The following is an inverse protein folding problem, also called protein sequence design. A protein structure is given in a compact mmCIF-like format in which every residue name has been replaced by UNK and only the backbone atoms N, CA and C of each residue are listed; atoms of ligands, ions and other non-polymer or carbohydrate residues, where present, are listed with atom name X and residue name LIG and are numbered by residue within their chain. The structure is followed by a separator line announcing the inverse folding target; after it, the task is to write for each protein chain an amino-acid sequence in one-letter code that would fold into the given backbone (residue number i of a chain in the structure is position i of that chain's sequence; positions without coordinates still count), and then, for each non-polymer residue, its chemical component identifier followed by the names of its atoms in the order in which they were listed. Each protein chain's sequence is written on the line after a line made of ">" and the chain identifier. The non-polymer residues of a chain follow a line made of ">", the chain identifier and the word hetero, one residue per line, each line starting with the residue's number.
data_IF_854299751284
#
_entry.id   IF_854299751284
#
_cell.length_a   1.000
_cell.length_b   1.000
_cell.length_c   1.000
_cell.angle_alpha   90.00
_cell.angle_beta   90.00
_cell.angle_gamma   90.00
#
_symmetry.space_group_name_H-M   'P 1'
#
loop_
_entity.id
_entity.type
_entity.pdbx_description
1 polymer ?
#
# COMPACT_ATOMS: atom_id res chain seq x y z
N UNK A 1 -2.28 64.62 15.18
CA UNK A 1 -3.09 63.95 16.35
C UNK A 1 -4.36 64.22 14.62
N UNK A 2 -4.93 62.82 14.68
CA UNK A 2 -5.71 63.01 13.34
C UNK A 2 -7.29 63.01 14.10
N UNK A 3 -8.44 63.86 13.23
CA UNK A 3 -9.67 63.87 13.90
C UNK A 3 -10.60 63.03 13.71
N UNK A 4 -11.31 62.01 14.75
CA UNK A 4 -12.53 60.86 14.56
C UNK A 4 -13.18 61.56 13.60
N UNK A 5 -14.01 60.00 12.51
CA UNK A 5 -14.85 61.22 11.73
C UNK A 5 -15.90 61.22 12.23
N UNK A 6 -16.71 61.46 11.81
CA UNK A 6 -18.05 61.55 12.17
C UNK A 6 -19.19 60.66 12.18
N UNK A 7 -19.87 60.42 13.08
CA UNK A 7 -21.22 59.49 13.37
C UNK A 7 -22.31 59.91 12.39
N UNK A 8 -23.03 58.82 11.34
CA UNK A 8 -23.47 59.57 10.41
C UNK A 8 -24.99 58.24 11.51
N UNK A 9 -25.66 58.87 11.40
CA UNK A 9 -27.27 58.70 12.07
C UNK A 9 -27.37 56.96 11.22
N UNK A 10 -27.72 55.99 11.92
CA UNK A 10 -28.20 54.61 11.33
C UNK A 10 -29.72 55.18 10.38
N UNK A 11 -29.87 55.23 9.62
CA UNK A 11 -31.28 54.87 8.93
C UNK A 11 -32.00 53.52 9.05
N UNK A 12 -32.74 52.88 10.02
CA UNK A 12 -33.03 52.15 9.53
C UNK A 12 -33.97 51.46 8.24
N UNK A 13 -32.82 50.47 8.32
CA UNK A 13 -33.16 49.62 6.93
C UNK A 13 -34.70 49.19 6.95
N UNK A 14 -35.17 49.35 5.90
CA UNK A 14 -36.90 49.14 5.35
C UNK A 14 -37.04 47.15 5.31
N UNK A 15 -38.16 46.82 6.15
CA UNK A 15 -37.90 45.60 6.62
C UNK A 15 -38.52 45.14 5.06
N UNK A 16 -37.51 43.92 4.74
CA UNK A 16 -38.35 43.55 3.31
C UNK A 16 -39.06 42.49 3.63
N UNK A 17 -40.11 42.51 2.63
CA UNK A 17 -41.24 41.81 2.50
C UNK A 17 -40.95 40.43 1.37
N UNK A 18 -41.26 39.05 2.24
CA UNK A 18 -40.72 38.06 1.67
C UNK A 18 -41.61 38.34 0.18
N UNK A 19 -40.58 38.48 -0.82
CA UNK A 19 -41.51 37.94 -2.30
C UNK A 19 -42.30 36.80 -2.37
N UNK A 20 -43.22 36.43 -2.02
CA UNK A 20 -43.99 35.39 -2.91
C UNK A 20 -43.70 35.02 -4.62
N UNK A 21 -42.42 34.00 -4.01
CA UNK A 21 -42.02 33.80 -5.97
C UNK A 21 -43.45 32.47 -6.11
N UNK A 22 -43.64 32.19 -6.43
CA UNK A 22 -45.24 31.04 -7.37
C UNK A 22 -43.81 30.72 -8.64
N UNK A 23 -42.94 29.62 -8.11
CA UNK A 23 -42.41 29.07 -9.37
C UNK A 23 -43.32 27.58 -9.25
N UNK A 24 -43.82 27.42 -10.37
CA UNK A 24 -44.48 25.99 -10.73
C UNK A 24 -43.22 25.04 -10.45
N UNK A 25 -43.74 24.24 -10.21
CA UNK A 25 -42.66 22.77 -9.66
C UNK A 25 -42.71 21.86 -11.60
N UNK A 26 -41.85 22.50 -11.91
CA UNK A 26 -40.95 21.69 -13.50
C UNK A 26 -40.30 20.48 -12.75
N UNK A 27 -41.20 19.35 -12.57
CA UNK A 27 -40.63 18.19 -12.18
C UNK A 27 -39.83 17.48 -13.38
N UNK A 28 -38.79 18.00 -13.21
CA UNK A 28 -37.17 17.41 -13.89
C UNK A 28 -37.21 16.28 -13.31
N UNK A 29 -37.90 15.20 -14.21
CA UNK A 29 -37.46 13.64 -13.88
C UNK A 29 -36.01 13.37 -13.64
N UNK A 30 -35.38 14.01 -13.48
CA UNK A 30 -34.00 13.38 -13.20
C UNK A 30 -33.79 11.62 -12.96
N UNK A 31 -33.76 11.08 -13.94
CA UNK A 31 -33.70 9.61 -14.21
C UNK A 31 -33.06 9.32 -12.98
N UNK A 32 -33.71 8.53 -12.26
CA UNK A 32 -32.56 6.89 -11.17
C UNK A 32 -31.49 6.85 -11.17
N UNK A 33 -30.52 7.36 -10.39
CA UNK A 33 -29.03 7.23 -10.49
C UNK A 33 -29.32 5.78 -10.46
N UNK A 34 -29.03 4.64 -11.70
CA UNK A 34 -28.61 3.71 -11.04
C UNK A 34 -28.27 3.44 -9.95
N UNK A 35 -27.93 1.96 -8.81
CA UNK A 35 -27.15 1.72 -8.38
C UNK A 35 -26.15 2.01 -8.83
N UNK A 36 -24.77 2.45 -8.21
CA UNK A 36 -23.82 2.72 -9.13
C UNK A 36 -23.02 1.48 -8.46
N UNK A 37 -22.83 0.22 -8.80
CA UNK A 37 -22.19 -0.87 -8.56
C UNK A 37 -21.28 -1.11 -8.10
N UNK A 38 -20.41 -1.22 -6.72
CA UNK A 38 -18.94 -0.83 -5.99
C UNK A 38 -18.22 -1.94 -7.10
N UNK A 39 -17.15 -0.71 -7.38
CA UNK A 39 -16.06 -0.97 -8.37
C UNK A 39 -15.43 -2.66 -7.30
N UNK A 40 -14.94 -3.60 -8.35
CA UNK A 40 -14.43 -4.86 -7.66
C UNK A 40 -13.00 -3.82 -7.14
N UNK A 41 -13.26 -4.62 -5.57
CA UNK A 41 -11.64 -4.11 -4.93
C UNK A 41 -11.14 -4.99 -5.29
N UNK A 42 -9.58 -4.95 -5.58
CA UNK A 42 -8.69 -6.41 -6.00
C UNK A 42 -8.16 -6.48 -4.70
N UNK A 43 -7.49 -7.51 -4.07
CA UNK A 43 -6.42 -7.95 -3.28
C UNK A 43 -4.99 -7.97 -4.17
N UNK A 44 -4.27 -7.23 -3.33
CA UNK A 44 -3.06 -7.09 -4.42
C UNK A 44 -2.66 -8.78 -4.06
N UNK A 45 -1.48 -9.02 -4.94
CA UNK A 45 -0.79 -9.94 -5.16
C UNK A 45 0.57 -9.71 -4.59
N UNK A 46 1.26 -11.01 -3.53
CA UNK A 46 2.81 -10.51 -2.74
C UNK A 46 3.38 -10.06 -4.26
N UNK A 47 3.34 -10.73 -5.08
CA UNK A 47 4.51 -9.94 -6.37
C UNK A 47 4.63 -8.48 -6.20
N UNK A 48 3.14 -8.47 -6.43
CA UNK A 48 2.77 -6.67 -7.06
C UNK A 48 3.21 -6.04 -6.20
N UNK A 49 2.78 -6.64 -4.45
CA UNK A 49 3.07 -5.92 -3.27
C UNK A 49 4.72 -5.58 -3.47
N UNK A 50 5.65 -6.70 -3.86
CA UNK A 50 6.96 -6.44 -3.45
C UNK A 50 7.17 -5.13 -4.84
N UNK A 51 7.03 -5.27 -6.08
CA UNK A 51 7.07 -4.85 -7.10
C UNK A 51 7.03 -2.71 -6.74
N UNK A 52 5.24 -2.81 -5.69
CA UNK A 52 5.29 -1.44 -6.10
C UNK A 52 6.08 -0.91 -4.52
N UNK A 53 6.54 -1.65 -3.37
CA UNK A 53 7.57 -1.38 -2.51
C UNK A 53 8.78 -1.18 -3.17
N UNK A 54 9.65 -1.60 -4.15
CA UNK A 54 10.58 -1.27 -4.21
C UNK A 54 10.58 -0.27 -5.12
N UNK A 55 9.42 0.05 -6.39
CA UNK A 55 9.48 1.51 -7.16
C UNK A 55 9.32 2.79 -6.07
N UNK A 56 8.17 2.42 -4.60
CA UNK A 56 7.97 3.18 -4.18
C UNK A 56 9.43 3.84 -3.26
N UNK A 57 10.39 2.51 -2.71
CA UNK A 57 11.15 3.11 -2.26
C UNK A 57 12.77 3.59 -2.82
N UNK A 58 12.98 3.44 -4.24
CA UNK A 58 13.40 3.82 -5.04
C UNK A 58 12.83 5.14 -5.61
N UNK A 59 12.11 5.03 -6.07
CA UNK A 59 11.67 6.54 -6.23
C UNK A 59 11.93 8.11 -5.29
N UNK A 60 12.63 9.48 -6.01
CA UNK A 60 12.37 10.19 -5.10
C UNK A 60 11.24 10.97 -5.04
N UNK A 61 11.85 12.00 -3.98
CA UNK A 61 10.69 12.29 -3.05
C UNK A 61 9.13 13.04 -4.16
N UNK A 62 8.99 13.65 -5.17
CA UNK A 62 8.33 13.86 -6.00
C UNK A 62 7.63 13.15 -7.01
N UNK A 63 8.43 11.70 -7.28
CA UNK A 63 7.10 10.60 -7.92
C UNK A 63 6.86 9.55 -6.57
N UNK A 64 7.38 9.38 -5.61
CA UNK A 64 6.06 9.27 -4.34
C UNK A 64 5.00 9.87 -4.09
N UNK A 65 5.51 11.10 -3.95
CA UNK A 65 3.84 11.38 -3.75
C UNK A 65 2.69 11.40 -4.84
N UNK A 66 3.42 10.84 -6.65
CA UNK A 66 2.85 10.43 -7.47
C UNK A 66 2.00 8.87 -7.23
N UNK A 67 2.86 8.36 -6.68
CA UNK A 67 2.58 7.03 -6.60
C UNK A 67 1.29 6.74 -5.21
N UNK A 68 1.78 7.63 -4.05
CA UNK A 68 0.59 7.82 -3.15
C UNK A 68 -0.66 8.36 -3.73
N UNK A 69 -0.97 9.42 -4.59
CA UNK A 69 -1.60 10.11 -5.36
C UNK A 69 -2.27 8.86 -6.30
N UNK A 70 -1.83 8.25 -6.89
CA UNK A 70 -2.15 7.06 -7.97
C UNK A 70 -2.89 6.02 -7.20
N UNK A 71 -2.47 6.07 -6.04
CA UNK A 71 -3.13 4.64 -4.98
C UNK A 71 -4.74 5.00 -4.11
N UNK A 72 -4.90 6.73 -4.58
CA UNK A 72 -6.42 7.34 -3.95
C UNK A 72 -7.32 6.45 -4.86
N UNK A 73 -7.01 6.05 -6.24
CA UNK A 73 -8.33 5.59 -6.79
C UNK A 73 -7.82 4.56 -7.21
N UNK A 74 -7.11 3.92 -6.95
CA UNK A 74 -6.54 2.44 -7.50
C UNK A 74 -7.87 1.71 -6.95
N UNK A 75 -7.83 0.18 -7.60
CA UNK A 75 -9.27 -0.53 -7.22
C UNK A 75 -8.15 -1.71 -6.31
N UNK A 76 -7.51 -1.45 -5.25
CA UNK A 76 -6.96 -1.99 -4.33
C UNK A 76 -7.47 -2.22 -2.90
N UNK A 77 -7.69 -3.03 -2.53
CA UNK A 77 -8.13 -3.42 -1.35
C UNK A 77 -7.51 -2.84 0.19
N UNK A 78 -7.96 -2.11 0.73
CA UNK A 78 -6.80 -1.50 2.34
C UNK A 78 -6.59 -2.94 2.79
N UNK A 79 -5.27 -2.77 3.23
CA UNK A 79 -5.06 -3.79 5.07
C UNK A 79 -6.10 -3.61 5.75
N UNK A 80 -6.99 -4.54 6.99
CA UNK A 80 -7.59 -4.10 8.02
C UNK A 80 -6.91 -3.36 8.50
N UNK A 81 -7.60 -2.29 9.36
CA UNK A 81 -6.97 -1.26 10.61
C UNK A 81 -6.52 -1.82 11.97
N UNK A 82 -5.72 -1.09 12.34
CA UNK A 82 -5.36 -2.13 14.17
C UNK A 82 -6.41 -1.65 14.92
N UNK A 83 -6.31 -2.11 15.86
CA UNK A 83 -7.59 -1.95 16.84
C UNK A 83 -7.30 -0.93 17.21
N UNK A 84 -7.92 -0.32 17.80
CA UNK A 84 -7.99 1.56 17.91
C UNK A 84 -7.28 1.76 19.56
N UNK A 85 -7.98 0.52 20.34
CA UNK A 85 -7.20 0.43 22.09
C UNK A 85 -5.60 -0.16 21.64
N UNK A 86 -5.33 -1.17 20.54
CA UNK A 86 -3.85 -1.25 20.56
C UNK A 86 -3.25 0.04 19.56
N UNK A 87 -4.01 0.57 18.99
CA UNK A 87 -3.09 2.03 18.11
C UNK A 87 -2.78 2.96 19.13
N UNK A 88 -3.54 3.32 19.87
CA UNK A 88 -3.58 4.57 20.53
C UNK A 88 -2.31 4.04 21.77
N UNK A 89 -2.16 2.63 22.35
CA UNK A 89 -1.00 2.56 22.99
C UNK A 89 -0.03 2.35 22.13
N UNK A 90 -0.04 2.04 21.50
CA UNK A 90 1.55 2.38 20.22
C UNK A 90 1.78 3.71 20.09
N UNK A 91 0.71 4.04 19.70
CA UNK A 91 0.87 5.88 19.38
C UNK A 91 1.77 6.38 20.44
N UNK A 92 1.49 5.80 21.65
CA UNK A 92 1.94 6.77 23.06
C UNK A 92 3.24 5.88 23.38
N UNK A 93 3.51 5.06 23.53
CA UNK A 93 4.87 3.86 23.27
C UNK A 93 5.76 4.47 21.88
N UNK A 94 5.05 5.13 20.58
CA UNK A 94 5.86 5.06 19.47
C UNK A 94 6.25 6.98 19.54
N UNK A 95 5.42 7.89 20.09
CA UNK A 95 5.84 8.96 20.33
C UNK A 95 6.88 9.07 21.74
N UNK A 96 7.13 8.41 22.76
CA UNK A 96 7.58 8.43 23.88
C UNK A 96 9.08 8.32 23.43
N UNK A 97 9.52 6.79 22.63
CA UNK A 97 10.57 6.56 22.26
C UNK A 97 11.59 7.36 21.20
N UNK A 98 10.33 8.47 20.57
CA UNK A 98 11.14 9.15 19.43
C UNK A 98 11.43 10.66 19.88
N UNK A 99 10.87 10.70 21.36
CA UNK A 99 11.53 12.16 21.92
C UNK A 99 12.88 12.13 22.92
N UNK A 100 12.58 10.69 23.30
CA UNK A 100 14.08 10.59 23.53
C UNK A 100 15.20 10.34 22.42
N UNK A 101 15.13 9.99 21.05
CA UNK A 101 15.58 9.59 20.03
C UNK A 101 15.81 7.93 20.28
N UNK A 102 15.50 7.18 20.94
CA UNK A 102 15.33 5.57 20.90
C UNK A 102 14.43 4.97 19.46
N UNK A 103 15.44 5.08 19.03
CA UNK A 103 14.91 4.54 17.43
C UNK A 103 14.73 3.04 17.44
N UNK A 104 15.92 2.30 18.28
CA UNK A 104 15.68 0.76 18.45
C UNK A 104 14.34 0.44 18.80
N UNK A 105 13.77 1.08 20.24
CA UNK A 105 12.65 0.66 20.59
C UNK A 105 11.17 1.07 19.83
N UNK A 106 11.39 2.46 18.93
CA UNK A 106 10.73 3.05 18.12
C UNK A 106 10.24 2.21 17.11
N UNK A 107 11.12 0.89 16.47
CA UNK A 107 11.24 0.44 15.14
C UNK A 107 10.61 -0.70 15.72
N UNK A 108 11.02 -1.51 17.32
CA UNK A 108 10.87 -2.88 17.86
C UNK A 108 8.90 -2.40 18.30
N UNK A 109 8.68 -1.33 18.65
CA UNK A 109 7.28 -0.53 18.75
C UNK A 109 6.41 -0.74 17.29
N UNK A 110 7.01 0.15 16.09
CA UNK A 110 6.43 -0.07 15.30
C UNK A 110 6.22 -1.47 14.22
N UNK A 111 7.33 -2.46 14.48
CA UNK A 111 7.01 -3.55 13.85
C UNK A 111 5.94 -4.32 14.80
N UNK A 112 5.30 -4.52 16.14
CA UNK A 112 4.41 -5.15 16.66
C UNK A 112 2.78 -4.43 16.05
N UNK A 113 2.94 -3.55 16.49
CA UNK A 113 1.77 -2.20 16.48
C UNK A 113 1.45 -2.57 14.79
N UNK A 114 2.22 -2.94 13.66
CA UNK A 114 1.58 -2.87 12.53
C UNK A 114 1.84 -4.39 11.82
N UNK A 115 2.36 -4.94 12.65
CA UNK A 115 2.59 -6.82 12.43
C UNK A 115 3.54 -6.92 11.41
N UNK A 116 4.75 -6.34 10.82
CA UNK A 116 5.63 -6.42 10.04
C UNK A 116 6.69 -7.21 10.40
N UNK A 117 7.63 -7.56 9.44
CA UNK A 117 8.75 -8.06 9.73
C UNK A 117 10.24 -6.74 10.39
N UNK A 118 10.41 -7.37 11.21
CA UNK A 118 11.67 -6.54 11.99
C UNK A 118 12.23 -6.03 10.64
N UNK A 119 12.99 -6.38 9.62
CA UNK A 119 13.43 -6.05 8.66
C UNK A 119 12.64 -4.60 7.97
N UNK A 120 11.82 -4.68 7.73
CA UNK A 120 10.31 -3.74 7.07
C UNK A 120 10.36 -2.35 7.75
N UNK A 121 9.69 -2.77 9.20
CA UNK A 121 10.26 -1.71 10.03
C UNK A 121 11.23 -0.61 10.25
N UNK A 122 12.27 -1.33 10.30
CA UNK A 122 13.65 -0.81 10.14
C UNK A 122 13.95 -0.50 8.66
N UNK A 123 13.58 -0.24 7.54
CA UNK A 123 13.82 -0.02 6.00
C UNK A 123 12.50 1.37 6.35
N UNK A 124 11.68 1.06 6.65
CA UNK A 124 10.56 2.11 6.79
C UNK A 124 11.18 4.00 8.06
N UNK A 125 12.02 2.99 9.19
CA UNK A 125 12.43 4.26 10.11
C UNK A 125 13.75 5.02 9.90
N UNK A 126 14.27 3.93 8.87
CA UNK A 126 15.35 4.32 8.04
C UNK A 126 15.39 5.05 7.02
N UNK A 127 14.34 5.38 6.32
CA UNK A 127 14.21 6.06 4.91
C UNK A 127 14.50 7.57 5.11
N UNK A 128 15.61 7.72 4.50
CA UNK A 128 16.01 9.35 4.41
C UNK A 128 15.05 10.19 3.60
N UNK A 129 13.89 10.20 3.33
CA UNK A 129 12.79 10.71 3.35
C UNK A 129 11.76 11.08 3.52
N UNK A 130 11.56 9.68 4.44
CA UNK A 130 10.62 9.64 5.75
C UNK A 130 8.95 9.54 4.97
N UNK A 131 8.46 9.24 3.90
CA UNK A 131 7.41 8.87 3.27
C UNK A 131 6.71 7.69 3.96
N UNK A 132 7.51 6.76 3.67
CA UNK A 132 7.40 5.41 4.49
C UNK A 132 6.89 5.29 5.87
N UNK A 133 7.66 6.52 7.01
CA UNK A 133 7.08 6.19 8.22
C UNK A 133 5.57 7.25 7.85
N UNK A 134 5.75 8.14 7.50
CA UNK A 134 4.16 8.84 7.30
C UNK A 134 3.06 8.04 6.49
N UNK A 135 3.15 7.10 5.83
CA UNK A 135 2.13 6.44 5.71
C UNK A 135 2.09 5.48 6.87
N UNK A 136 3.23 4.92 7.52
CA UNK A 136 3.00 4.10 8.62
C UNK A 136 2.12 4.49 9.73
N UNK A 137 2.62 6.18 10.08
CA UNK A 137 2.02 6.43 11.52
C UNK A 137 0.57 7.10 10.98
N UNK A 138 0.23 7.03 9.69
CA UNK A 138 -1.32 7.35 9.10
C UNK A 138 -1.86 6.41 9.22
N UNK A 139 -1.14 5.03 9.34
CA UNK A 139 -2.23 3.66 9.00
C UNK A 139 -2.60 3.40 10.52
N UNK A 140 -2.14 3.63 11.97
CA UNK A 140 -2.07 3.77 13.05
C UNK A 140 -2.68 5.42 13.79
N UNK A 141 -3.49 5.85 12.84
CA UNK A 141 -4.58 7.32 12.84
C UNK A 141 -3.19 8.09 13.69
N UNK A 142 -2.21 8.11 13.56
CA UNK A 142 -1.52 9.41 14.27
C UNK A 142 -2.38 10.75 13.85
N UNK A 143 -1.78 11.59 14.55
CA UNK A 143 -2.50 13.50 14.25
C UNK A 143 -1.09 13.73 14.01
N UNK A 144 -1.58 14.92 13.07
CA UNK A 144 -0.68 15.31 12.49
C UNK A 144 0.52 16.36 13.32
N UNK A 145 0.25 16.37 14.74
CA UNK A 145 0.97 17.17 15.41
C UNK A 145 2.08 16.21 16.49
N UNK A 146 1.21 15.37 16.77
CA UNK A 146 2.22 13.64 17.21
C UNK A 146 3.11 13.66 15.85
N UNK A 147 2.42 13.43 15.11
CA UNK A 147 3.53 13.36 13.79
C UNK A 147 4.51 14.29 12.76
N UNK A 148 4.68 15.32 13.31
CA UNK A 148 5.45 16.35 13.50
C UNK A 148 6.81 16.12 14.59
N UNK A 149 6.17 15.49 15.96
CA UNK A 149 7.10 15.50 16.75
C UNK A 149 7.94 14.24 16.53
N UNK A 150 7.69 13.24 16.14
CA UNK A 150 8.02 12.40 15.64
C UNK A 150 9.15 12.29 14.50
N UNK A 151 8.69 13.60 13.78
CA UNK A 151 9.78 13.81 12.48
C UNK A 151 10.92 14.73 13.08
N UNK A 152 10.76 15.53 14.13
CA UNK A 152 11.92 16.31 14.77
C UNK A 152 12.54 15.43 15.93
N UNK A 153 12.35 14.76 16.40
CA UNK A 153 13.48 13.71 17.14
C UNK A 153 13.78 12.24 16.98
N UNK A 154 13.08 12.03 16.49
CA UNK A 154 13.09 10.71 15.83
C UNK A 154 14.41 10.39 14.94
N UNK A 155 14.34 11.54 13.84
CA UNK A 155 15.69 11.31 12.37
C UNK A 155 16.37 12.61 13.09
N UNK A 156 17.24 12.95 13.12
CA UNK A 156 17.88 13.87 13.36
C UNK A 156 17.96 14.72 11.82
N UNK A 157 18.29 13.96 10.93
CA UNK A 157 18.83 14.34 9.59
C UNK A 157 17.68 14.94 8.93
N UNK A 158 16.23 14.20 9.15
CA UNK A 158 14.93 14.89 8.66
C UNK A 158 14.72 16.49 9.75
N UNK A 159 14.79 16.45 11.30
CA UNK A 159 14.45 17.46 12.00
C UNK A 159 15.50 18.63 12.21
N UNK A 160 16.94 17.62 11.41
CA UNK A 160 17.80 19.42 11.44
C UNK A 160 17.68 20.24 10.05
N UNK A 161 16.56 19.91 9.11
CA UNK A 161 16.26 20.61 7.73
C UNK A 161 14.82 20.84 7.77
N UNK A 162 14.44 22.09 8.01
CA UNK A 162 13.47 22.84 7.89
C UNK A 162 12.37 22.43 6.57
N UNK A 163 13.25 22.56 5.66
CA UNK A 163 12.17 21.79 4.27
C UNK A 163 11.72 20.86 4.67
N UNK A 164 12.40 19.63 4.78
CA UNK A 164 11.62 18.27 4.75
C UNK A 164 10.84 18.21 5.89
N UNK A 165 11.03 18.94 6.86
CA UNK A 165 10.11 18.66 8.03
C UNK A 165 9.01 19.12 6.85
N UNK A 166 8.90 20.72 6.81
CA UNK A 166 7.64 21.11 6.37
C UNK A 166 7.15 20.36 4.93
N UNK A 167 8.26 19.97 4.30
CA UNK A 167 7.23 18.99 3.07
C UNK A 167 7.22 17.69 3.80
N UNK A 168 7.30 16.99 4.29
CA UNK A 168 6.79 15.52 5.08
C UNK A 168 5.34 16.21 5.82
N UNK A 169 5.17 17.16 6.57
CA UNK A 169 4.21 17.26 7.45
C UNK A 169 3.06 18.20 6.01
N UNK A 170 3.16 18.76 5.41
CA UNK A 170 2.09 19.18 3.97
C UNK A 170 1.82 17.47 3.48
N UNK A 171 2.95 17.06 3.03
CA UNK A 171 2.15 15.32 2.76
C UNK A 171 1.41 14.72 3.39
N UNK A 172 1.70 14.71 4.72
CA UNK A 172 1.13 14.02 5.68
C UNK A 172 -0.45 14.19 5.84
N UNK A 173 -0.91 15.83 5.92
CA UNK A 173 -1.66 16.70 6.20
C UNK A 173 -3.10 15.88 5.12
N UNK A 174 -2.24 15.71 3.63
CA UNK A 174 -3.21 15.27 1.98
C UNK A 174 -3.02 13.79 2.03
N UNK A 175 -2.54 12.90 2.86
CA UNK A 175 -2.17 11.70 3.28
C UNK A 175 -3.77 10.74 3.82
N UNK A 176 -4.07 10.32 2.45
CA UNK A 176 -5.51 9.42 3.56
C UNK A 176 -5.10 8.62 4.39
N UNK A 177 -5.76 7.74 5.03
CA UNK A 177 -5.91 7.27 5.70
C UNK A 177 -5.94 5.35 4.91
N UNK A 178 -6.76 5.61 3.90
CA UNK A 178 -6.84 4.10 2.76
C UNK A 178 -5.56 4.27 2.34
N UNK A 179 -5.14 5.15 1.89
CA UNK A 179 -3.50 5.20 0.92
C UNK A 179 -2.34 4.54 1.65
N UNK A 180 -2.49 5.17 3.01
CA UNK A 180 -1.57 4.61 4.40
C UNK A 180 -1.93 3.26 4.38
N UNK A 181 -3.16 2.52 4.43
CA UNK A 181 -3.76 1.17 4.36
C UNK A 181 -3.34 0.47 3.29
N UNK A 182 -3.48 0.84 2.31
CA UNK A 182 -2.62 0.28 0.81
C UNK A 182 -1.42 -0.16 0.91
N UNK A 183 -0.25 0.74 1.48
CA UNK A 183 0.95 0.85 1.64
C UNK A 183 1.12 -0.35 3.05
N UNK A 184 0.04 -0.29 4.07
CA UNK A 184 0.59 -1.52 5.02
C UNK A 184 -0.04 -2.72 4.22
N UNK A 185 -0.80 -2.99 3.50
CA UNK A 185 -1.40 -4.58 3.04
C UNK A 185 0.07 -4.73 2.01
N UNK A 186 0.70 -3.69 1.20
CA UNK A 186 2.24 -3.87 0.57
C UNK A 186 3.04 -3.92 1.25
N UNK A 187 3.35 -3.76 2.31
CA UNK A 187 4.61 -4.74 3.43
C UNK A 187 4.17 -5.60 3.84
N UNK A 188 2.65 -6.15 3.94
CA UNK A 188 2.49 -7.03 4.70
C UNK A 188 2.38 -8.28 3.33
N UNK A 189 2.28 -7.91 2.50
CA UNK A 189 1.98 -8.85 1.07
C UNK A 189 3.74 -8.75 0.49
N UNK A 190 4.50 -8.26 0.31
CA UNK A 190 5.97 -8.44 0.14
C UNK A 190 6.41 -9.39 1.36
N UNK A 191 6.50 -9.36 2.32
CA UNK A 191 6.94 -10.01 3.18
C UNK A 191 6.86 -11.28 3.17
N UNK A 192 5.75 -11.90 2.80
CA UNK A 192 5.34 -13.19 2.31
C UNK A 192 6.47 -14.10 0.78
N UNK A 193 6.47 -12.93 0.00
CA UNK A 193 7.44 -13.48 -0.77
C UNK A 193 9.14 -13.50 -0.42
N UNK A 194 9.49 -12.95 0.33
CA UNK A 194 10.46 -12.77 0.96
C UNK A 194 11.15 -14.45 1.51
N UNK A 195 9.80 -14.67 2.24
CA UNK A 195 9.54 -15.87 3.04
C UNK A 195 9.72 -17.22 2.10
N UNK A 196 8.82 -17.17 1.47
CA UNK A 196 8.72 -18.18 0.32
C UNK A 196 9.95 -18.41 -0.31
N UNK A 197 10.50 -17.40 -0.70
CA UNK A 197 12.20 -17.21 -1.66
C UNK A 197 13.48 -17.88 -0.57
N UNK A 198 13.13 -17.92 0.30
CA UNK A 198 14.35 -18.32 2.13
C UNK A 198 13.47 -19.69 1.97
N UNK A 199 12.05 -20.36 2.01
CA UNK A 199 12.01 -21.58 2.15
C UNK A 199 11.46 -22.40 0.64
N UNK A 200 12.27 -22.58 -0.08
CA UNK A 200 11.76 -23.92 -1.22
C UNK A 200 11.82 -25.25 -0.62
N UNK A 201 10.99 -25.28 -0.62
CA UNK A 201 10.24 -27.53 -0.07
C UNK A 201 11.23 -27.69 -1.15
N UNK A 202 12.47 -28.35 -0.62
CA UNK A 202 12.70 -30.05 -1.67
C UNK A 202 11.84 -30.87 -1.61
N UNK A 203 10.78 -31.04 -2.60
CA UNK A 203 10.14 -32.08 -2.88
C UNK A 203 11.02 -33.43 -3.08
N UNK A 204 11.23 -34.09 -2.36
CA UNK A 204 11.84 -35.49 -2.40
C UNK A 204 11.40 -36.28 -4.33
N UNK A 205 11.43 -36.05 -5.23
CA UNK A 205 11.01 -36.55 -6.60
C UNK A 205 11.43 -37.85 -6.83
N UNK A 206 12.09 -38.72 -5.79
CA UNK A 206 13.47 -39.55 -6.12
C UNK A 206 12.39 -40.57 -6.72
N UNK A 207 11.19 -40.78 -6.02
CA UNK A 207 10.46 -42.09 -5.95
C UNK A 207 9.06 -42.64 -7.36
N UNK A 208 9.18 -41.54 -8.01
CA UNK A 208 8.30 -41.78 -9.07
C UNK A 208 9.29 -41.97 -10.12
N UNK A 209 10.18 -42.31 -10.31
CA UNK A 209 11.61 -42.57 -11.55
C UNK A 209 11.64 -43.50 -11.50
N UNK A 210 11.91 -44.22 -10.73
CA UNK A 210 11.97 -46.13 -10.31
C UNK A 210 10.91 -46.95 -10.27
N UNK A 211 9.86 -46.31 -10.89
CA UNK A 211 8.77 -47.31 -10.88
C UNK A 211 8.66 -47.95 -12.50
N UNK A 212 9.54 -46.82 -13.30
CA UNK A 212 9.06 -47.57 -15.04
C UNK A 212 10.00 -48.68 -15.79
N UNK A 213 11.01 -49.15 -15.37
CA UNK A 213 11.82 -50.17 -15.44
C UNK A 213 11.62 -52.09 -15.39
N UNK A 214 10.56 -51.69 -15.91
CA UNK A 214 10.02 -53.19 -16.76
C UNK A 214 10.93 -53.74 -17.62
N UNK A 215 11.93 -54.60 -17.65
CA UNK A 215 12.62 -55.27 -19.10
C UNK A 215 11.48 -55.73 -19.72
N UNK A 216 11.63 -55.32 -20.73
CA UNK A 216 10.37 -56.02 -21.60
C UNK A 216 11.47 -57.22 -22.35
N UNK A 217 10.50 -58.67 -22.04
CA UNK A 217 11.21 -59.68 -22.80
C UNK A 217 10.23 -59.56 -23.88
N UNK A 218 11.35 -59.71 -25.40
CA UNK A 218 10.76 -59.97 -26.31
C UNK A 218 10.79 -61.32 -26.71
N UNK A 219 10.00 -62.08 -26.41
CA UNK A 219 9.65 -63.05 -27.14
C UNK A 219 9.85 -62.78 -28.80
N UNK A 220 10.68 -63.65 -29.78
CA UNK A 220 11.15 -63.38 -31.43
C UNK A 220 10.83 -64.52 -31.61
N UNK A 221 9.23 -64.75 -32.42
CA UNK A 221 8.99 -65.98 -33.63
C UNK A 221 8.09 -64.98 -34.24
N UNK A 222 8.38 -65.07 -35.62
CA UNK A 222 7.01 -65.20 -36.87
C UNK A 222 7.40 -65.69 -37.79
N UNK A 223 6.76 -67.06 -38.29
CA UNK A 223 7.28 -67.48 -39.11
C UNK A 223 6.50 -67.26 -40.31
N UNK A 224 7.24 -67.42 -42.10
CA UNK A 224 6.68 -67.70 -43.55
C UNK A 224 5.36 -66.89 -44.04
N UNK A 225 6.57 -66.80 -45.29
CA UNK A 225 5.63 -66.46 -46.86
C UNK A 225 5.96 -65.06 -47.06
N UNK A 226 7.10 -65.18 -48.11
CA UNK A 226 6.83 -65.48 -49.50
C UNK A 226 6.18 -63.87 -50.49
N UNK A 227 7.29 -63.46 -51.13
CA UNK A 227 7.26 -63.14 -52.40
C UNK A 227 8.75 -62.45 -53.11
N UNK A 228 9.42 -63.39 -53.89
CA UNK A 228 10.23 -63.27 -55.18
C UNK A 228 9.78 -62.14 -56.18
N UNK A 229 10.45 -61.15 -57.21
CA UNK A 229 11.91 -62.05 -57.76
C UNK A 229 12.72 -60.74 -58.13
N UNK A 230 13.81 -60.39 -58.28
CA UNK A 230 14.54 -60.85 -59.79
C UNK A 230 16.32 -61.70 -60.06
N UNK A 231 16.25 -61.84 -60.51
CA UNK A 231 17.89 -62.14 -61.19
C UNK A 231 18.89 -61.01 -61.16
N UNK A 232 19.92 -61.04 -61.22
CA UNK A 232 21.10 -61.72 -62.51
C UNK A 232 22.35 -61.39 -61.74
N UNK A 233 23.33 -62.49 -62.60
CA UNK A 233 24.61 -62.95 -62.28
C UNK A 233 25.79 -62.60 -62.59
N UNK A 234 26.67 -62.99 -61.58
CA UNK A 234 28.38 -63.35 -62.70
C UNK A 234 28.78 -62.07 -63.02
N UNK A 235 30.38 -61.28 -62.69
CA UNK A 235 31.60 -62.73 -62.41
C UNK A 235 32.39 -62.12 -61.72
#
# INVERSE_FOLDING_TARGET
>A
MIPPPPLYPRHTAPALQPAQSQAEPATVTAPPLAPQQPLPVLSMKPQDASSLIEMFTAAPSKERAKILENLLDAPLKPSAKVDPKRASRALATLEGAAMVADAHAFTVELADALTLPASVAKEIVADPLGEPLACAMKALGMNADAFQRVLLFLNPAIGASVIDVYRLARMYDVLTERVALIMLAAWRGSSIVTTRAKYKPVLYDGERQRARTAPSSSIVSPSSEEHQPQRLPLK
#
